data_IF_895212128574
#
_entry.id   IF_895212128574
#
_cell.length_a   1.000
_cell.length_b   1.000
_cell.length_c   1.000
_cell.angle_alpha   90.00
_cell.angle_beta   90.00
_cell.angle_gamma   90.00
#
_symmetry.space_group_name_H-M   'P 1'
#
loop_
_entity.id
_entity.type
_entity.pdbx_description
1 polymer ?
#
# COMPACT_ATOMS: atom_id res chain seq x y z
N UNK A 1 69.16 4.61 46.90
CA UNK A 1 69.22 4.66 45.72
C UNK A 1 67.35 4.95 45.56
N UNK A 2 67.47 6.14 44.80
CA UNK A 2 65.89 6.26 44.40
C UNK A 2 64.99 5.70 43.18
N UNK A 3 63.85 5.70 43.57
CA UNK A 3 63.37 5.62 41.99
C UNK A 3 61.90 5.76 42.24
N UNK A 4 61.30 6.87 41.80
CA UNK A 4 59.96 7.86 41.54
C UNK A 4 59.16 7.73 41.43
N UNK A 5 58.04 8.18 42.01
CA UNK A 5 56.37 8.36 41.50
C UNK A 5 56.49 8.74 40.73
N UNK A 6 55.52 8.00 39.51
CA UNK A 6 54.73 8.80 38.33
C UNK A 6 53.32 8.24 38.21
N UNK A 7 52.85 9.22 38.83
CA UNK A 7 51.04 9.54 38.22
C UNK A 7 50.49 9.29 37.02
N UNK A 8 49.98 9.25 36.35
CA UNK A 8 49.40 9.34 34.69
C UNK A 8 48.24 10.74 34.84
N UNK A 9 48.23 11.52 34.01
CA UNK A 9 46.96 12.40 33.68
C UNK A 9 46.05 12.34 33.20
N UNK A 10 44.82 12.96 33.62
CA UNK A 10 43.81 13.07 33.46
C UNK A 10 43.46 13.34 31.87
N UNK A 11 43.11 12.65 31.03
CA UNK A 11 42.99 13.37 29.74
C UNK A 11 41.55 13.15 29.38
N UNK A 12 41.37 15.11 29.28
CA UNK A 12 39.99 15.27 29.21
C UNK A 12 39.48 15.37 27.70
N UNK A 13 39.10 14.51 27.05
CA UNK A 13 38.46 14.67 25.89
C UNK A 13 37.14 14.84 25.77
N UNK A 14 37.72 16.26 25.70
CA UNK A 14 36.14 17.27 24.98
C UNK A 14 35.58 16.75 23.84
N UNK A 15 34.47 15.56 24.46
CA UNK A 15 33.90 15.61 22.87
C UNK A 15 33.02 17.11 22.75
N UNK A 16 33.88 17.24 21.60
CA UNK A 16 32.85 18.22 20.86
C UNK A 16 31.74 17.89 20.39
N UNK A 17 30.35 17.65 20.39
CA UNK A 17 29.11 16.94 19.48
C UNK A 17 28.97 18.04 19.01
N UNK A 18 29.44 18.06 17.54
CA UNK A 18 28.33 18.73 16.60
C UNK A 18 26.88 18.64 17.04
N UNK A 19 26.11 19.57 17.36
CA UNK A 19 24.56 19.52 17.31
C UNK A 19 24.54 19.93 15.86
N UNK A 20 24.43 18.67 15.08
CA UNK A 20 23.54 18.69 13.67
C UNK A 20 22.36 19.03 13.98
N UNK A 21 21.85 20.38 13.68
CA UNK A 21 20.39 21.13 13.37
C UNK A 21 20.32 20.65 12.24
N UNK A 22 19.51 19.63 11.94
CA UNK A 22 19.30 19.41 11.01
C UNK A 22 17.59 19.74 10.54
N UNK A 23 17.90 20.50 9.54
CA UNK A 23 16.56 21.73 9.58
C UNK A 23 15.52 20.46 9.58
N UNK A 24 14.07 21.36 9.92
CA UNK A 24 13.14 20.19 9.92
C UNK A 24 12.44 20.00 8.52
N UNK A 25 12.90 18.50 8.49
CA UNK A 25 11.75 18.39 7.51
C UNK A 25 9.85 18.24 7.18
N UNK A 26 9.66 19.61 6.63
CA UNK A 26 8.59 20.21 6.13
C UNK A 26 7.86 18.53 5.42
N UNK A 27 7.29 18.29 5.37
CA UNK A 27 6.59 17.38 5.15
C UNK A 27 5.60 18.06 3.93
N UNK A 28 5.70 18.04 3.03
CA UNK A 28 4.67 17.97 1.85
C UNK A 28 3.28 18.14 1.52
N UNK A 29 2.22 19.10 1.93
CA UNK A 29 1.16 19.01 2.02
C UNK A 29 -0.12 18.41 0.91
N UNK A 30 -0.56 17.86 0.91
CA UNK A 30 -1.44 17.35 0.15
C UNK A 30 -3.04 17.71 0.21
N UNK A 31 -3.67 17.90 -0.44
CA UNK A 31 -5.18 18.47 -0.26
C UNK A 31 -6.40 17.09 0.19
N UNK A 32 -6.24 16.33 -1.16
CA UNK A 32 -6.96 14.80 -0.98
C UNK A 32 -5.82 13.79 -0.81
N UNK A 33 -6.78 12.32 -0.29
CA UNK A 33 -6.07 11.50 -0.25
C UNK A 33 -7.08 10.33 -0.32
N UNK A 34 -7.11 9.63 -1.37
CA UNK A 34 -8.58 8.55 -1.78
C UNK A 34 -7.73 7.55 -1.94
N UNK A 35 -8.78 6.16 -1.33
CA UNK A 35 -8.94 4.94 -1.52
C UNK A 35 -9.37 4.93 -3.35
N UNK A 36 -8.31 4.42 -4.37
CA UNK A 36 -9.05 4.10 -5.75
C UNK A 36 -9.05 2.40 -5.98
N UNK A 37 -9.23 2.45 -7.02
CA UNK A 37 -9.04 0.83 -7.71
C UNK A 37 -8.13 0.58 -8.04
N UNK A 38 -7.47 -0.24 -8.30
CA UNK A 38 -6.49 -0.96 -9.15
C UNK A 38 -6.11 -0.55 -10.53
N UNK A 39 -5.35 0.54 -10.87
CA UNK A 39 -4.87 0.93 -11.83
C UNK A 39 -4.79 0.08 -13.17
N UNK A 40 -4.26 -0.79 -12.48
CA UNK A 40 -3.49 -2.09 -13.94
C UNK A 40 -4.13 -2.72 -14.12
N UNK A 41 -6.04 -2.81 -13.86
CA UNK A 41 -7.01 -3.34 -14.18
C UNK A 41 -7.40 -2.79 -15.56
N UNK A 42 -8.05 -4.01 -16.27
CA UNK A 42 -8.35 -3.13 -17.69
C UNK A 42 -9.66 -3.23 -17.16
N UNK A 43 -9.80 -1.59 -17.22
CA UNK A 43 -11.83 -0.96 -17.21
C UNK A 43 -12.12 -2.34 -18.12
N UNK A 44 -12.98 -2.96 -17.49
CA UNK A 44 -14.34 -3.41 -17.99
C UNK A 44 -15.06 -2.56 -18.97
N UNK A 45 -14.56 -2.95 -20.51
CA UNK A 45 -15.22 -2.04 -21.00
C UNK A 45 -16.66 -2.13 -20.68
N UNK A 46 -17.55 -1.13 -20.34
CA UNK A 46 -19.16 -1.13 -20.13
C UNK A 46 -19.85 -2.23 -21.08
N UNK A 47 -20.08 -3.55 -20.10
CA UNK A 47 -20.79 -4.05 -21.00
C UNK A 47 -22.55 -2.99 -21.48
N UNK A 48 -22.54 -3.24 -22.75
CA UNK A 48 -23.34 -2.04 -23.42
C UNK A 48 -24.75 -2.66 -23.35
N UNK A 49 -25.08 -3.83 -22.87
CA UNK A 49 -26.17 -4.44 -22.57
C UNK A 49 -26.33 -4.79 -21.05
N UNK A 50 -27.73 -3.81 -20.82
CA UNK A 50 -29.16 -4.32 -20.45
C UNK A 50 -29.01 -4.36 -18.93
N UNK A 51 -29.59 -3.18 -17.87
CA UNK A 51 -30.62 -3.71 -16.94
C UNK A 51 -29.37 -3.53 -15.63
N UNK A 52 -29.06 -2.43 -14.92
CA UNK A 52 -29.27 -2.60 -13.65
C UNK A 52 -30.23 -1.38 -13.50
N UNK A 53 -31.26 -1.45 -13.74
CA UNK A 53 -32.65 -0.51 -13.19
C UNK A 53 -32.86 -1.34 -12.04
N UNK A 54 -32.38 -0.50 -11.13
CA UNK A 54 -32.79 -1.14 -9.42
C UNK A 54 -32.50 0.69 -9.04
N UNK A 55 -33.03 1.14 -8.49
CA UNK A 55 -32.80 2.87 -7.74
C UNK A 55 -32.02 2.79 -6.47
N UNK A 56 -30.81 1.90 -6.33
CA UNK A 56 -30.28 1.85 -4.92
C UNK A 56 -28.96 1.28 -5.18
N UNK A 57 -28.22 1.43 -6.43
CA UNK A 57 -27.15 1.20 -6.46
C UNK A 57 -25.69 1.76 -6.06
N UNK A 58 -25.67 1.49 -4.53
CA UNK A 58 -24.51 2.21 -3.79
C UNK A 58 -23.49 2.63 -4.49
N UNK A 59 -22.75 3.57 -4.67
CA UNK A 59 -21.43 3.25 -5.10
C UNK A 59 -20.35 2.32 -3.74
N UNK A 60 -18.89 2.31 -4.15
CA UNK A 60 -18.30 1.66 -3.29
C UNK A 60 -18.15 2.32 -1.99
N UNK A 61 -18.67 2.30 -0.51
CA UNK A 61 -18.39 3.02 0.53
C UNK A 61 -17.04 3.26 0.72
N UNK A 62 -16.16 2.30 0.46
CA UNK A 62 -14.84 1.67 0.96
C UNK A 62 -13.69 2.46 -0.30
N UNK A 63 -14.89 2.91 -1.46
CA UNK A 63 -13.82 4.22 -1.93
C UNK A 63 -14.01 5.81 -2.02
N UNK A 64 -13.10 6.21 -2.52
CA UNK A 64 -13.30 7.92 -1.57
C UNK A 64 -12.14 8.39 -0.81
N UNK A 65 -12.57 9.53 0.01
CA UNK A 65 -11.80 10.13 0.91
C UNK A 65 -11.16 9.11 2.17
N UNK A 66 -10.02 9.28 2.87
CA UNK A 66 -9.72 8.34 3.92
C UNK A 66 -9.75 9.04 5.13
N UNK A 67 -10.30 8.70 6.33
CA UNK A 67 -10.16 8.70 7.37
C UNK A 67 -8.70 9.01 8.19
N UNK A 68 -8.02 10.79 8.34
CA UNK A 68 -6.89 10.75 8.71
C UNK A 68 -6.31 9.91 9.94
N UNK A 69 -7.47 9.80 11.00
CA UNK A 69 -7.48 9.02 12.05
C UNK A 69 -7.35 7.53 12.13
N UNK A 70 -7.38 6.63 11.67
CA UNK A 70 -7.52 5.40 10.88
C UNK A 70 -6.55 4.84 10.71
N UNK A 71 -5.13 6.29 9.91
CA UNK A 71 -4.50 6.01 9.21
C UNK A 71 -2.67 5.41 10.11
N UNK A 72 -1.87 4.14 9.80
CA UNK A 72 -1.18 4.05 10.22
C UNK A 72 -0.09 4.36 10.06
N UNK A 73 0.76 4.94 10.93
CA UNK A 73 2.03 5.89 10.65
C UNK A 73 3.14 5.34 11.51
N UNK A 74 2.74 4.51 11.89
CA UNK A 74 4.05 3.68 12.78
C UNK A 74 5.17 2.75 11.99
N UNK A 75 6.44 2.99 11.24
CA UNK A 75 7.12 2.08 10.88
C UNK A 75 7.18 0.48 10.71
N UNK A 76 6.94 -0.27 9.95
CA UNK A 76 6.35 -1.52 9.66
C UNK A 76 7.55 -1.97 8.55
N UNK A 77 7.85 -3.36 9.13
CA UNK A 77 9.00 -3.99 8.10
C UNK A 77 8.74 -4.02 7.16
N UNK A 78 9.22 -4.16 5.69
CA UNK A 78 8.84 -4.06 4.47
C UNK A 78 9.96 -5.25 3.61
N UNK A 79 9.32 -5.80 2.83
CA UNK A 79 10.09 -6.55 1.95
C UNK A 79 11.03 -5.87 1.00
N UNK A 80 12.37 -6.25 1.32
CA UNK A 80 13.47 -5.50 0.41
C UNK A 80 13.64 -5.01 -0.84
N UNK A 81 13.14 -6.38 -1.96
CA UNK A 81 13.07 -6.00 -2.97
C UNK A 81 11.54 -5.71 -3.98
N UNK A 82 10.69 -5.24 -2.92
CA UNK A 82 9.49 -4.94 -3.26
C UNK A 82 9.22 -3.20 -3.18
N UNK A 83 9.92 -2.63 -1.99
CA UNK A 83 9.90 -1.45 -1.54
C UNK A 83 10.29 -0.34 -1.91
N UNK A 84 10.29 0.34 -2.80
CA UNK A 84 10.54 1.39 -3.54
C UNK A 84 10.85 2.30 -2.80
N UNK A 85 10.21 2.76 -2.15
CA UNK A 85 10.27 4.34 -1.06
C UNK A 85 9.15 4.28 -0.79
N UNK A 86 9.18 5.61 0.81
CA UNK A 86 7.71 5.65 1.57
C UNK A 86 7.90 7.43 1.74
N UNK A 87 7.19 7.85 0.89
CA UNK A 87 7.03 9.48 1.20
C UNK A 87 5.89 9.68 2.53
N UNK A 88 6.80 10.47 3.16
CA UNK A 88 5.81 11.35 3.96
C UNK A 88 4.83 12.60 3.24
N UNK A 89 3.81 12.52 3.51
CA UNK A 89 3.10 13.64 3.03
C UNK A 89 1.70 14.23 4.59
N UNK A 90 1.64 15.66 4.60
CA UNK A 90 0.72 16.32 5.35
C UNK A 90 -0.78 16.24 4.78
N UNK A 91 -1.69 15.78 5.39
CA UNK A 91 -2.65 15.48 4.87
C UNK A 91 -3.97 15.70 6.36
N UNK A 92 -4.79 16.45 6.30
CA UNK A 92 -5.37 17.18 6.84
C UNK A 92 -4.75 17.54 8.34
N UNK A 93 -3.38 18.30 7.95
CA UNK A 93 -2.40 18.75 9.21
C UNK A 93 -1.70 17.26 10.10
N UNK A 94 -2.18 16.17 9.54
CA UNK A 94 -1.65 14.57 10.00
C UNK A 94 -0.40 14.25 9.18
N UNK A 95 0.55 13.42 9.51
CA UNK A 95 1.67 13.50 8.73
C UNK A 95 1.34 11.76 8.41
N UNK A 96 1.12 11.62 6.94
CA UNK A 96 0.82 10.18 6.51
C UNK A 96 1.96 9.62 5.79
N UNK A 97 2.11 8.18 6.18
CA UNK A 97 3.32 7.44 5.15
C UNK A 97 2.11 6.95 4.15
N UNK A 98 3.04 7.36 2.72
CA UNK A 98 2.59 6.29 1.50
C UNK A 98 3.87 5.67 1.21
N UNK A 99 3.24 4.52 0.93
CA UNK A 99 4.55 3.56 0.24
C UNK A 99 3.86 3.54 -1.06
N UNK A 100 5.24 3.39 -1.56
CA UNK A 100 5.57 2.99 -2.81
C UNK A 100 6.09 1.39 -3.13
N UNK A 101 5.39 0.51 -3.44
CA UNK A 101 5.71 -0.98 -4.01
C UNK A 101 5.42 -0.79 -5.21
N UNK A 102 6.44 -2.22 -5.72
CA UNK A 102 6.34 -2.59 -7.40
C UNK A 102 5.90 -4.17 -6.78
N UNK A 103 5.59 -4.97 -7.77
CA UNK A 103 4.88 -6.44 -7.52
C UNK A 103 6.57 -6.94 -8.07
N UNK A 104 6.97 -7.78 -7.41
CA UNK A 104 8.02 -9.15 -7.17
C UNK A 104 8.14 -9.79 -8.20
N UNK A 105 9.24 -9.78 -9.55
CA UNK A 105 9.47 -10.14 -10.53
C UNK A 105 8.75 -11.42 -10.62
N UNK A 106 8.74 -12.41 -9.68
CA UNK A 106 8.32 -13.89 -9.39
C UNK A 106 6.32 -13.72 -9.68
N UNK A 107 6.09 -12.56 -9.54
CA UNK A 107 4.50 -12.66 -9.59
C UNK A 107 4.06 -12.06 -10.86
N UNK A 108 4.52 -10.92 -11.22
CA UNK A 108 4.69 -10.42 -12.32
C UNK A 108 5.90 -9.94 -13.05
N UNK A 109 6.38 -10.35 -14.09
CA UNK A 109 7.51 -9.54 -14.67
C UNK A 109 7.73 -8.27 -14.71
N UNK A 110 6.34 -7.06 -14.96
CA UNK A 110 6.03 -6.48 -15.32
C UNK A 110 6.65 -5.26 -14.18
N UNK A 111 6.60 -6.19 -12.83
CA UNK A 111 7.10 -5.09 -11.43
C UNK A 111 6.04 -4.25 -11.42
N UNK A 112 4.18 -4.07 -11.76
CA UNK A 112 3.42 -2.66 -11.58
C UNK A 112 4.05 -2.23 -10.44
N UNK A 113 3.52 -1.24 -10.07
CA UNK A 113 3.72 -0.61 -9.16
C UNK A 113 2.67 0.19 -8.06
N UNK A 114 2.40 0.21 -7.09
CA UNK A 114 1.59 0.32 -6.14
C UNK A 114 1.46 1.82 -5.09
N UNK A 115 0.75 2.28 -4.99
CA UNK A 115 0.82 3.64 -3.92
C UNK A 115 0.58 2.85 -3.11
N UNK A 116 0.29 3.02 -1.76
CA UNK A 116 -1.04 2.37 -0.53
C UNK A 116 -0.08 3.18 0.25
N UNK A 117 -1.63 2.99 1.41
CA UNK A 117 -1.34 3.38 2.53
C UNK A 117 -2.06 2.50 3.72
N UNK A 118 -1.37 2.42 5.15
CA UNK A 118 -1.88 1.39 5.47
C UNK A 118 -3.41 1.92 6.57
N UNK A 119 -4.05 1.68 7.08
CA UNK A 119 -5.39 1.56 7.64
C UNK A 119 -5.86 0.69 8.11
N UNK A 120 -6.37 0.86 9.90
CA UNK A 120 -7.01 0.09 11.14
C UNK A 120 -8.16 -0.62 10.48
N UNK A 121 -8.88 0.37 9.46
CA UNK A 121 -10.03 0.04 9.24
C UNK A 121 -10.75 0.59 7.97
N UNK A 122 -11.72 0.32 7.18
CA UNK A 122 -12.09 0.41 5.90
C UNK A 122 -14.25 0.39 6.10
N UNK A 123 -14.42 1.17 5.81
CA UNK A 123 -16.05 1.21 5.61
C UNK A 123 -16.51 -0.61 4.67
N UNK A 124 -17.28 -1.49 6.06
CA UNK A 124 -17.37 -2.89 5.49
C UNK A 124 -18.24 -3.24 4.88
N UNK A 125 -19.11 -1.86 4.07
CA UNK A 125 -20.14 -2.13 3.27
C UNK A 125 -19.62 -2.60 1.86
N UNK A 126 -20.36 -3.52 0.99
CA UNK A 126 -19.87 -3.74 -0.41
C UNK A 126 -18.27 -4.56 -0.25
N UNK A 127 -17.49 -4.69 0.71
CA UNK A 127 -16.22 -5.24 0.66
C UNK A 127 -16.60 -6.80 0.87
N UNK A 128 -15.85 -7.42 -0.10
CA UNK A 128 -15.43 -8.93 0.24
C UNK A 128 -14.16 -8.94 0.20
N UNK A 129 -13.64 -9.72 0.82
CA UNK A 129 -12.58 -10.14 1.51
C UNK A 129 -12.08 -11.86 0.71
N UNK A 130 -11.07 -11.44 -0.31
CA UNK A 130 -11.54 -12.92 -1.05
C UNK A 130 -9.79 -13.38 -0.47
N UNK A 131 -9.71 -14.87 0.04
CA UNK A 131 -8.46 -15.20 0.68
C UNK A 131 -7.90 -15.57 -0.48
N UNK A 132 -6.68 -16.27 -0.24
CA UNK A 132 -5.45 -16.04 -0.74
C UNK A 132 -5.11 -17.14 -0.41
N UNK A 133 -4.47 -18.54 -1.11
CA UNK A 133 -3.22 -19.95 -1.10
C UNK A 133 -2.54 -19.13 0.37
N UNK A 134 -2.26 -19.88 1.24
CA UNK A 134 -1.34 -19.59 2.02
C UNK A 134 -0.02 -19.36 1.84
N UNK A 135 0.31 -20.39 0.79
CA UNK A 135 1.74 -19.99 0.03
C UNK A 135 2.35 -19.10 -0.77
N UNK A 136 1.19 -18.69 -1.62
CA UNK A 136 1.23 -17.40 -1.80
C UNK A 136 0.56 -16.07 -0.97
N UNK A 137 0.15 -15.89 0.10
CA UNK A 137 -0.23 -14.95 1.06
C UNK A 137 1.13 -14.68 2.08
N UNK A 138 2.12 -15.75 2.10
CA UNK A 138 3.53 -15.34 2.55
C UNK A 138 4.10 -14.94 2.11
N UNK A 139 4.25 -14.54 1.17
CA UNK A 139 5.43 -14.00 -0.06
C UNK A 139 4.16 -12.31 -0.25
N UNK A 140 4.89 -11.58 1.30
CA UNK A 140 4.33 -10.60 1.60
C UNK A 140 5.18 -9.98 1.77
N UNK A 141 4.65 -8.24 0.83
CA UNK A 141 5.11 -6.95 1.16
C UNK A 141 5.53 -6.43 2.48
N UNK A 142 4.67 -6.91 3.78
CA UNK A 142 5.04 -6.74 5.27
C UNK A 142 5.51 -8.00 5.34
N UNK A 143 6.42 -8.19 5.90
CA UNK A 143 7.05 -10.06 5.88
C UNK A 143 6.24 -10.47 7.22
N UNK A 144 5.53 -9.99 8.47
CA UNK A 144 5.11 -10.13 9.19
C UNK A 144 3.78 -10.64 9.64
N UNK A 145 3.37 -10.46 8.25
CA UNK A 145 1.51 -10.94 7.42
C UNK A 145 1.60 -11.43 6.38
N UNK A 146 0.43 -12.22 6.46
CA UNK A 146 -0.23 -12.82 5.22
C UNK A 146 -1.39 -11.48 5.02
N UNK A 147 -1.72 -12.06 3.26
CA UNK A 147 -2.52 -11.04 2.93
C UNK A 147 -3.29 -11.83 2.27
N UNK A 148 -4.98 -11.27 2.17
CA UNK A 148 -5.95 -11.27 1.34
C UNK A 148 -6.18 -10.51 0.43
N UNK A 149 -6.90 -10.58 -0.51
CA UNK A 149 -7.23 -9.83 -1.57
C UNK A 149 -8.56 -8.75 -1.11
N UNK A 150 -8.53 -7.65 -1.33
CA UNK A 150 -9.39 -6.50 -0.76
C UNK A 150 -10.05 -6.32 -2.09
N UNK A 151 -11.83 -6.83 -2.11
CA UNK A 151 -12.51 -5.90 -3.43
C UNK A 151 -13.56 -5.19 -2.69
N UNK A 152 -14.23 -4.38 -3.77
CA UNK A 152 -15.23 -3.87 -3.52
C UNK A 152 -16.44 -4.77 -4.42
N UNK A 153 -17.46 -4.55 -4.39
CA UNK A 153 -18.51 -5.46 -4.93
C UNK A 153 -19.26 -4.06 -5.57
N UNK A 154 -19.68 -3.46 -6.83
CA UNK A 154 -20.24 -2.49 -7.18
C UNK A 154 -21.27 -2.96 -8.59
N UNK A 155 -22.56 -2.44 -8.70
CA UNK A 155 -22.92 -2.35 -9.96
C UNK A 155 -22.32 -2.33 -11.07
N UNK A 156 -20.95 -2.41 -10.96
CA UNK A 156 -19.83 -2.40 -12.44
C UNK A 156 -18.77 -3.36 -12.30
N UNK A 157 -19.44 -4.11 -11.16
CA UNK A 157 -18.55 -5.50 -11.01
C UNK A 157 -17.67 -5.49 -9.32
N UNK A 158 -16.43 -6.38 -9.36
CA UNK A 158 -15.26 -6.18 -8.64
C UNK A 158 -14.19 -5.11 -9.20
N UNK A 159 -14.25 -4.07 -7.96
CA UNK A 159 -13.22 -2.78 -7.92
C UNK A 159 -12.38 -3.91 -6.64
N UNK A 160 -10.80 -3.96 -6.76
CA UNK A 160 -9.83 -4.40 -6.19
C UNK A 160 -9.28 -3.02 -5.64
N UNK A 161 -8.99 -3.16 -4.26
CA UNK A 161 -9.04 -1.58 -3.42
C UNK A 161 -7.95 -1.86 -2.94
N UNK A 162 -7.29 -3.15 -2.48
CA UNK A 162 -6.28 -3.00 -2.01
C UNK A 162 -5.84 -4.43 -0.96
N UNK A 163 -5.50 -4.73 -0.18
CA UNK A 163 -5.12 -5.92 0.89
C UNK A 163 -5.58 -5.50 1.99
N UNK A 164 -6.02 -7.06 2.32
CA UNK A 164 -6.19 -7.47 4.22
C UNK A 164 -4.79 -7.77 4.60
N UNK A 165 -4.03 -7.26 5.91
CA UNK A 165 -2.91 -7.68 5.90
C UNK A 165 -3.44 -8.53 7.77
N UNK A 166 -3.65 -9.57 7.70
CA UNK A 166 -3.49 -10.29 8.72
C UNK A 166 -2.26 -11.09 9.93
N UNK A 167 -1.68 -10.74 11.00
CA UNK A 167 -0.75 -11.23 11.62
C UNK A 167 -0.66 -12.79 11.15
N UNK A 168 0.92 -13.25 10.77
CA UNK A 168 1.16 -14.57 10.75
C UNK A 168 1.34 -15.33 12.19
N UNK A 169 1.88 -14.35 12.84
CA UNK A 169 1.93 -15.46 14.57
C UNK A 169 0.54 -14.31 15.33
N UNK A 170 -0.18 -15.34 16.04
CA UNK A 170 -1.36 -14.48 16.61
C UNK A 170 -1.37 -13.52 17.71
N UNK A 171 -1.36 -12.47 17.74
CA UNK A 171 -0.87 -11.73 19.28
C UNK A 171 0.04 -11.13 18.41
N UNK A 172 1.05 -10.94 17.42
CA UNK A 172 2.03 -10.00 17.34
C UNK A 172 1.94 -8.97 16.49
N UNK A 173 0.92 -8.17 16.38
CA UNK A 173 0.09 -7.24 15.62
C UNK A 173 -1.45 -7.05 15.17
N UNK A 174 -1.60 -6.05 15.03
CA UNK A 174 -3.51 -6.12 14.38
C UNK A 174 -3.07 -6.31 13.19
N UNK A 175 -4.55 -6.65 12.86
CA UNK A 175 -4.82 -6.76 11.50
C UNK A 175 -5.37 -5.28 10.76
N UNK A 176 -4.42 -4.69 9.23
CA UNK A 176 -4.98 -3.95 9.13
C UNK A 176 -5.35 -4.02 7.53
N UNK A 177 -5.56 -3.05 6.76
CA UNK A 177 -5.63 -2.42 5.30
C UNK A 177 -4.51 -2.18 4.63
N UNK A 178 -4.16 -2.20 3.52
CA UNK A 178 -3.44 -1.55 2.77
C UNK A 178 -4.05 -0.95 1.23
N UNK A 179 -4.90 -0.08 1.38
CA UNK A 179 -5.69 0.22 0.31
C UNK A 179 -4.78 1.35 -0.94
N UNK A 180 -4.93 1.08 -2.06
CA UNK A 180 -4.55 1.32 -3.36
C UNK A 180 -4.92 3.04 -3.39
N UNK A 181 -3.93 4.32 -3.14
CA UNK A 181 -4.18 5.67 -3.20
C UNK A 181 -3.79 6.10 -4.13
N UNK A 182 -4.92 7.21 -4.59
CA UNK A 182 -4.24 8.83 -5.00
C UNK A 182 -4.64 10.05 -4.60
N UNK A 183 -3.69 10.86 -5.14
CA UNK A 183 -3.46 12.00 -3.81
C UNK A 183 -2.86 13.34 -4.90
N UNK A 184 -3.03 14.16 -4.89
CA UNK A 184 -2.99 15.07 -5.59
C UNK A 184 -0.98 15.32 -5.31
N UNK A 185 0.08 14.93 -6.15
CA UNK A 185 1.40 15.01 -6.84
C UNK A 185 1.17 16.27 -7.40
N UNK A 186 1.88 17.77 -6.64
CA UNK A 186 1.89 18.58 -6.85
C UNK A 186 2.24 18.66 -8.71
N UNK A 187 1.64 19.40 -9.59
CA UNK A 187 1.92 19.46 -10.64
C UNK A 187 3.68 19.57 -11.21
N UNK A 188 4.33 20.06 -10.29
CA UNK A 188 5.55 20.49 -10.89
C UNK A 188 6.53 19.26 -11.19
N UNK A 189 6.41 17.93 -11.39
CA UNK A 189 7.57 16.85 -11.56
C UNK A 189 6.94 16.44 -12.92
N UNK A 190 6.00 16.41 -13.28
CA UNK A 190 5.10 15.43 -14.02
C UNK A 190 5.30 16.08 -15.52
N UNK A 191 5.62 16.80 -15.64
CA UNK A 191 5.85 17.63 -17.15
C UNK A 191 7.51 16.80 -17.74
N UNK A 192 8.08 16.04 -17.13
CA UNK A 192 9.75 15.80 -17.80
C UNK A 192 9.13 14.46 -17.05
N UNK A 193 8.96 13.66 -16.51
CA UNK A 193 9.47 12.64 -16.05
C UNK A 193 8.08 11.24 -16.70
N UNK A 194 7.07 11.66 -17.35
CA UNK A 194 6.07 10.99 -17.46
C UNK A 194 5.96 10.74 -19.29
N UNK A 195 6.44 11.60 -19.53
CA UNK A 195 6.98 11.56 -20.99
C UNK A 195 8.07 10.21 -21.59
N UNK A 196 9.00 10.31 -20.69
CA UNK A 196 10.04 9.42 -20.60
C UNK A 196 9.67 7.32 -20.19
N UNK A 197 8.35 7.51 -19.19
CA UNK A 197 8.07 6.38 -18.85
C UNK A 197 6.62 5.32 -19.83
N UNK A 198 5.70 6.69 -20.32
CA UNK A 198 4.71 6.17 -20.82
C UNK A 198 5.27 5.74 -22.29
N UNK A 199 6.23 5.47 -22.80
CA UNK A 199 6.73 5.80 -24.40
C UNK A 199 7.22 3.98 -24.00
N UNK A 200 7.55 3.40 -23.29
CA UNK A 200 7.50 1.84 -22.76
C UNK A 200 6.28 0.90 -22.08
N UNK A 201 5.24 1.55 -21.93
CA UNK A 201 4.26 0.66 -21.53
C UNK A 201 3.17 0.38 -22.29
N UNK A 202 3.21 -0.80 -23.56
CA UNK A 202 2.18 -1.17 -24.00
C UNK A 202 1.26 -1.72 -22.74
N UNK A 203 0.39 -1.00 -23.21
CA UNK A 203 -0.98 -1.05 -21.84
C UNK A 203 -1.97 -1.91 -23.09
N UNK A 204 -2.35 -2.87 -22.38
CA UNK A 204 -3.02 -4.30 -23.16
C UNK A 204 -2.69 -5.58 -22.64
N UNK A 205 -2.18 -5.83 -21.33
CA UNK A 205 -2.41 -7.20 -21.08
C UNK A 205 -3.55 -7.51 -19.79
N UNK A 206 -3.64 -8.76 -20.24
CA UNK A 206 -5.43 -9.49 -19.68
C UNK A 206 -4.97 -9.51 -18.20
N UNK A 207 -5.92 -9.21 -17.50
CA UNK A 207 -5.64 -9.73 -16.21
C UNK A 207 -5.38 -10.87 -15.94
N UNK A 208 -3.52 -11.18 -15.31
CA UNK A 208 -2.96 -12.71 -15.15
C UNK A 208 -3.86 -13.57 -14.82
N UNK A 209 -3.50 -14.58 -15.42
CA UNK A 209 -4.17 -16.09 -15.09
C UNK A 209 -4.02 -16.39 -13.67
N UNK A 210 -3.37 -15.66 -12.81
CA UNK A 210 -3.56 -16.54 -11.31
C UNK A 210 -4.65 -15.18 -10.97
N UNK A 211 -5.03 -14.07 -11.07
CA UNK A 211 -6.10 -13.52 -10.58
C UNK A 211 -7.45 -14.20 -11.09
N UNK A 212 -7.46 -14.65 -12.34
CA UNK A 212 -8.77 -14.90 -12.96
C UNK A 212 -8.47 -16.36 -12.21
N UNK A 213 -7.75 -17.32 -12.15
CA UNK A 213 -8.10 -18.53 -11.43
C UNK A 213 -8.23 -18.59 -10.03
N UNK A 214 -7.67 -17.27 -9.20
CA UNK A 214 -8.28 -17.14 -7.97
C UNK A 214 -10.02 -16.78 -7.72
N UNK A 215 -10.29 -15.98 -8.56
CA UNK A 215 -11.84 -15.12 -8.74
C UNK A 215 -12.69 -16.24 -8.69
N UNK A 216 -12.36 -17.42 -9.63
CA UNK A 216 -12.69 -18.58 -10.12
C UNK A 216 -12.90 -19.60 -9.23
N UNK A 217 -11.82 -20.30 -8.15
CA UNK A 217 -11.96 -20.77 -7.81
C UNK A 217 -12.63 -20.92 -6.64
N UNK A 218 -12.73 -19.20 -6.06
CA UNK A 218 -13.17 -19.04 -4.49
C UNK A 218 -14.64 -18.81 -4.83
N UNK A 219 -15.47 -18.40 -6.06
CA UNK A 219 -16.51 -18.57 -6.50
C UNK A 219 -17.32 -20.00 -6.43
N UNK A 220 -16.35 -20.92 -7.05
CA UNK A 220 -16.85 -22.22 -6.66
C UNK A 220 -16.93 -22.90 -5.30
N UNK A 221 -16.07 -22.39 -4.24
CA UNK A 221 -15.93 -22.87 -3.37
C UNK A 221 -16.76 -22.06 -2.10
N UNK A 222 -17.37 -21.37 -2.86
CA UNK A 222 -18.49 -20.48 -1.88
C UNK A 222 -19.41 -20.99 -2.57
N UNK A 223 -20.14 -21.19 -3.46
CA UNK A 223 -21.52 -22.16 -4.42
C UNK A 223 -21.24 -23.92 -3.47
N UNK A 224 -20.22 -24.03 -3.09
CA UNK A 224 -20.30 -25.30 -2.00
C UNK A 224 -20.36 -25.46 -1.01
N UNK A 225 -20.59 -24.60 -0.50
CA UNK A 225 -21.05 -24.13 0.87
C UNK A 225 -22.47 -24.00 1.33
N UNK A 226 -22.96 -24.07 0.45
CA UNK A 226 -24.65 -24.02 0.83
C UNK A 226 -25.45 -25.02 0.39
#
# INVERSE_FOLDING_TARGET
MAVASMSPPPSLLLLLLPLLLSPPVIAERIEYLQAVENPHMLQHAQSTDGQCASETCSSCPAKGFLDPTTILNEPVATQLDTLITIQRKSYMGVEVPIYHFKQPDRLNPQQLPFKLIRTRSVNPDGLLIIPVDPAAANDSWFPDYRWDILVCSSCEGYQHLGWRFSPKIAGAGETFYALIVDYNESRRRSAQSEKDLLEGLKVGTRAPAWLIALATATLQAQMRSK
#
